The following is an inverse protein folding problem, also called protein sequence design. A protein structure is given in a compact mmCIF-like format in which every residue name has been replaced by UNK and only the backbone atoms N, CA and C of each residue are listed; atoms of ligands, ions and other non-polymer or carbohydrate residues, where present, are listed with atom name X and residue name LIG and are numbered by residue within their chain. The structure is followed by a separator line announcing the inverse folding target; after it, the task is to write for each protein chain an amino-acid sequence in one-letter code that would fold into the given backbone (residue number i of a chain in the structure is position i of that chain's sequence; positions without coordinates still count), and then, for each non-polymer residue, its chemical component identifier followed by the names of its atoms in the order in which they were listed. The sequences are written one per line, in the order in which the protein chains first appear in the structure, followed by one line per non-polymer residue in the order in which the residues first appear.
data_IF_946903141665
#
_entry.id   IF_946903141665
#
_cell.length_a   1.000
_cell.length_b   1.000
_cell.length_c   1.000
_cell.angle_alpha   90.00
_cell.angle_beta   90.00
_cell.angle_gamma   90.00
#
_symmetry.space_group_name_H-M   'P 1'
#
loop_
_entity.id
_entity.type
_entity.pdbx_description
1 polymer ?
#
# COMPACT_ATOMS: atom_id res chain seq x y z
N UNK A 1 12.55 -17.63 2.18
CA UNK A 1 11.66 -16.71 2.09
C UNK A 1 11.93 -15.96 3.56
N UNK A 2 11.64 -14.30 4.02
CA UNK A 2 11.50 -13.84 4.97
C UNK A 2 10.45 -13.63 6.04
N UNK A 3 10.37 -13.61 7.01
CA UNK A 3 9.21 -13.31 8.10
C UNK A 3 8.63 -12.32 7.94
N UNK A 4 9.17 -11.10 6.79
CA UNK A 4 8.14 -9.81 6.15
C UNK A 4 7.51 -10.02 5.16
N UNK A 5 7.94 -11.13 4.50
CA UNK A 5 6.38 -11.87 3.33
C UNK A 5 5.13 -11.83 4.17
N UNK A 6 4.98 -12.01 5.15
CA UNK A 6 3.99 -13.04 5.67
C UNK A 6 2.65 -11.39 5.61
N UNK A 7 3.55 -10.65 6.75
CA UNK A 7 2.76 -9.08 7.28
C UNK A 7 2.98 -8.56 5.36
N UNK A 8 3.16 -8.70 4.67
CA UNK A 8 3.57 -7.56 2.91
C UNK A 8 2.15 -8.02 2.20
N UNK A 9 2.37 -9.91 2.13
CA UNK A 9 1.33 -10.40 1.35
C UNK A 9 0.06 -10.45 2.11
N UNK A 10 -0.15 -10.43 3.33
CA UNK A 10 -1.59 -10.05 3.97
C UNK A 10 -2.19 -8.74 3.37
N UNK A 11 -1.01 -7.68 4.10
CA UNK A 11 -1.57 -6.35 3.52
C UNK A 11 -1.54 -6.05 1.93
N UNK A 12 -1.10 -6.76 1.58
CA UNK A 12 -1.39 -6.36 -0.33
C UNK A 12 -2.67 -7.08 -0.57
N UNK A 13 -3.33 -8.30 0.02
CA UNK A 13 -4.03 -9.04 -0.38
C UNK A 13 -5.53 -8.04 0.30
N UNK A 14 -5.24 -7.28 1.45
CA UNK A 14 -6.56 -6.45 2.00
C UNK A 14 -6.31 -4.90 1.28
N UNK A 15 -5.41 -4.50 0.76
CA UNK A 15 -5.62 -3.56 -0.05
C UNK A 15 -6.23 -3.59 -1.70
N UNK A 16 -6.49 -5.01 -2.15
CA UNK A 16 -6.69 -5.44 -3.16
C UNK A 16 -8.36 -5.86 -2.94
N UNK A 17 -8.57 -6.48 -1.71
CA UNK A 17 -9.77 -6.86 -1.42
C UNK A 17 -11.08 -5.06 -1.37
N UNK A 18 -9.89 -4.33 -0.59
CA UNK A 18 -10.62 -2.93 -0.47
C UNK A 18 -10.63 -2.24 -1.37
N UNK A 19 -10.14 -2.40 -2.70
CA UNK A 19 -10.52 -1.58 -3.92
C UNK A 19 -11.29 -2.29 -4.94
N UNK A 20 -11.69 -3.94 -4.80
CA UNK A 20 -11.84 -4.27 -5.65
C UNK A 20 -13.43 -5.14 -5.01
N UNK A 21 -13.75 -5.09 -3.95
CA UNK A 21 -14.85 -6.20 -3.42
C UNK A 21 -15.18 -5.69 -2.03
N UNK A 22 -14.61 -4.79 -1.63
CA UNK A 22 -15.58 -4.05 -0.13
C UNK A 22 -16.27 -2.77 -0.74
N UNK A 23 -17.27 -2.89 0.12
CA UNK A 23 -17.30 -1.01 0.13
C UNK A 23 -16.97 0.04 1.02
N UNK A 24 -16.96 0.81 -0.30
CA UNK A 24 -15.99 2.16 0.39
C UNK A 24 -16.75 3.24 1.41
N UNK A 25 -18.20 3.29 0.72
CA UNK A 25 -19.21 4.41 0.98
C UNK A 25 -20.15 3.59 1.25
N UNK A 26 -21.38 3.46 2.64
CA UNK A 26 -22.35 2.82 3.14
C UNK A 26 -23.54 3.71 3.71
N UNK A 27 -24.14 3.99 3.04
CA UNK A 27 -25.38 5.01 3.17
C UNK A 27 -26.12 4.08 4.05
N UNK A 28 -26.98 4.24 4.91
CA UNK A 28 -28.52 3.50 5.48
C UNK A 28 -29.03 4.66 5.20
N UNK A 29 -30.47 4.67 5.25
CA UNK A 29 -32.26 5.50 5.17
C UNK A 29 -33.07 4.46 5.99
N UNK A 30 -33.58 4.86 7.16
CA UNK A 30 -34.49 3.48 7.65
C UNK A 30 -34.20 2.44 7.80
N UNK A 31 -34.73 1.03 7.09
CA UNK A 31 -34.37 -0.18 6.53
C UNK A 31 -33.50 -0.52 4.98
N UNK A 32 -33.40 0.65 4.55
CA UNK A 32 -32.69 0.57 3.22
C UNK A 32 -31.14 1.07 3.19
N UNK A 33 -30.51 0.01 3.09
CA UNK A 33 -28.27 0.50 3.24
C UNK A 33 -27.94 0.54 1.61
N UNK A 34 -27.44 1.24 1.03
CA UNK A 34 -26.86 1.39 -0.13
C UNK A 34 -25.16 1.59 0.02
N UNK A 35 -24.32 0.72 -0.96
CA UNK A 35 -23.30 0.38 -0.70
C UNK A 35 -22.75 1.11 -2.08
N UNK A 36 -21.28 1.29 -2.25
CA UNK A 36 -20.90 1.72 -3.06
C UNK A 36 -19.25 1.39 -3.08
N UNK A 37 -18.53 0.33 -3.57
CA UNK A 37 -17.59 0.02 -3.75
C UNK A 37 -16.60 1.26 -4.48
N UNK A 38 -15.10 1.03 -4.18
CA UNK A 38 -14.09 1.94 -4.92
C UNK A 38 -14.37 2.00 -6.53
N UNK A 39 -14.72 1.00 -6.97
CA UNK A 39 -14.93 1.08 -8.38
C UNK A 39 -16.23 1.35 -8.65
N UNK A 40 -16.99 1.75 -8.00
CA UNK A 40 -18.05 2.84 -7.95
C UNK A 40 -17.80 3.73 -8.25
N UNK A 41 -17.02 4.64 -7.37
CA UNK A 41 -16.64 5.86 -7.23
C UNK A 41 -15.76 6.00 -8.22
N UNK A 42 -14.73 5.54 -8.98
CA UNK A 42 -14.35 5.56 -9.96
C UNK A 42 -15.43 6.04 -11.28
N UNK A 43 -16.26 4.96 -11.49
CA UNK A 43 -17.21 5.10 -12.47
C UNK A 43 -17.91 6.47 -12.44
N UNK A 44 -17.96 6.84 -11.36
CA UNK A 44 -18.64 8.05 -11.10
C UNK A 44 -18.13 9.36 -10.70
N UNK A 45 -16.77 9.41 -10.53
CA UNK A 45 -15.56 10.27 -10.36
C UNK A 45 -15.89 11.62 -10.88
N UNK A 46 -16.27 11.45 -12.28
CA UNK A 46 -17.09 12.90 -12.96
C UNK A 46 -17.99 13.65 -12.93
N UNK A 47 -18.85 12.64 -11.88
CA UNK A 47 -20.37 13.04 -11.53
C UNK A 47 -20.25 13.24 -10.11
N UNK A 48 -19.42 13.05 -9.37
CA UNK A 48 -19.88 13.56 -7.78
C UNK A 48 -18.61 14.26 -7.47
N UNK A 49 -19.10 15.39 -6.95
CA UNK A 49 -18.19 16.68 -6.24
C UNK A 49 -17.52 16.20 -5.01
N UNK A 50 -16.18 15.18 -5.08
CA UNK A 50 -15.63 15.84 -4.08
C UNK A 50 -15.40 16.40 -3.56
N UNK A 51 -14.96 16.35 -2.25
CA UNK A 51 -14.57 17.67 -1.39
C UNK A 51 -13.23 18.27 -1.95
N UNK A 52 -12.48 18.10 -2.66
CA UNK A 52 -11.33 18.29 -3.32
C UNK A 52 -10.60 17.88 -4.59
N UNK A 53 -9.65 18.68 -5.70
CA UNK A 53 -9.73 17.78 -6.99
C UNK A 53 -8.69 16.79 -6.70
N UNK A 54 -7.97 17.06 -5.42
CA UNK A 54 -7.06 15.42 -4.91
C UNK A 54 -7.92 14.97 -4.80
N UNK A 55 -9.06 14.82 -4.46
CA UNK A 55 -9.95 13.48 -3.58
C UNK A 55 -10.43 12.88 -5.02
N UNK A 56 -10.84 13.51 -5.86
CA UNK A 56 -10.91 12.81 -7.53
C UNK A 56 -9.60 12.66 -8.08
N UNK A 57 -8.30 13.21 -8.35
CA UNK A 57 -6.97 12.62 -8.70
C UNK A 57 -6.74 11.34 -8.12
N UNK A 58 -6.87 10.92 -6.52
CA UNK A 58 -7.08 9.87 -5.52
C UNK A 58 -7.58 9.10 -6.04
N UNK A 59 -8.81 8.82 -6.23
CA UNK A 59 -9.82 8.12 -6.85
C UNK A 59 -9.56 7.44 -8.74
N UNK A 60 -9.54 8.91 -9.25
CA UNK A 60 -8.96 7.70 -10.95
C UNK A 60 -7.94 7.19 -10.95
N UNK A 61 -6.58 7.67 -10.22
CA UNK A 61 -5.47 7.21 -10.23
C UNK A 61 -4.71 6.90 -9.35
N UNK A 62 -4.42 7.33 -8.06
CA UNK A 62 -3.97 6.96 -7.24
C UNK A 62 -4.00 5.64 -6.63
N UNK A 63 -5.50 5.65 -6.22
CA UNK A 63 -6.05 3.95 -5.31
C UNK A 63 -5.09 3.06 -6.26
N UNK A 64 -5.19 2.82 -7.66
CA UNK A 64 -4.57 1.55 -7.87
C UNK A 64 -3.08 1.62 -8.06
N UNK A 65 -2.60 2.87 -8.67
CA UNK A 65 -1.46 3.34 -8.40
C UNK A 65 -0.09 3.08 -7.74
N UNK A 66 -0.82 3.29 -6.14
CA UNK A 66 -0.32 3.18 -5.44
C UNK A 66 0.08 1.79 -4.66
N UNK A 67 -0.91 1.37 -4.62
CA UNK A 67 -0.99 0.05 -4.37
C UNK A 67 -0.15 -0.83 -5.50
N UNK A 68 -0.18 -0.62 -6.98
CA UNK A 68 0.76 -1.23 -7.49
C UNK A 68 2.29 -1.31 -7.69
N UNK A 69 2.67 0.09 -7.20
CA UNK A 69 4.08 0.85 -6.71
C UNK A 69 4.36 -0.48 -5.53
N UNK A 70 3.26 0.30 -4.45
CA UNK A 70 3.63 -0.52 -3.50
C UNK A 70 3.96 -1.73 -3.06
N UNK A 71 3.16 -3.09 -3.85
CA UNK A 71 3.39 -4.38 -4.78
C UNK A 71 5.04 -4.30 -4.86
N UNK A 72 5.45 -3.50 -6.27
CA UNK A 72 6.18 -3.09 -7.19
C UNK A 72 7.52 -3.25 -6.21
N UNK A 73 7.01 -2.31 -5.52
CA UNK A 73 8.57 -1.63 -4.24
C UNK A 73 9.22 -2.52 -2.98
N UNK A 74 8.01 -3.61 -2.79
CA UNK A 74 8.21 -4.13 -1.34
C UNK A 74 8.01 -5.74 -1.77
N UNK A 75 7.51 -5.82 -2.60
CA UNK A 75 7.17 -7.65 -2.76
C UNK A 75 8.81 -8.41 -3.29
N UNK A 76 9.90 -7.81 -3.99
CA UNK A 76 10.46 -8.05 -4.55
C UNK A 76 11.62 -8.79 -2.93
N UNK A 77 11.43 -7.09 -2.55
CA UNK A 77 12.71 -6.82 -1.07
C UNK A 77 12.51 -7.93 -0.14
N UNK A 78 10.48 -8.29 0.46
CA UNK A 78 10.31 -8.72 1.55
C UNK A 78 10.50 -10.58 1.24
N UNK A 79 10.22 -10.71 -0.38
CA UNK A 79 10.61 -12.24 -0.86
C UNK A 79 12.15 -12.62 -0.51
N UNK A 80 12.82 -11.78 -0.87
CA UNK A 80 14.70 -11.40 -0.57
C UNK A 80 15.04 -11.72 -2.20
N UNK A 81 14.08 -11.68 -3.09
CA UNK A 81 14.76 -11.36 -4.51
C UNK A 81 16.07 -10.51 -4.55
N UNK A 82 16.12 -9.53 -3.85
CA UNK A 82 17.64 -8.97 -3.52
C UNK A 82 18.90 -9.59 -3.53
N UNK A 83 18.83 -10.67 -3.56
CA UNK A 83 20.18 -11.26 -3.06
C UNK A 83 21.37 -10.71 -3.78
N UNK A 84 20.96 -10.85 -5.09
CA UNK A 84 22.11 -10.88 -5.87
C UNK A 84 22.40 -9.11 -6.30
N UNK A 85 23.72 -8.81 -6.53
CA UNK A 85 23.87 -7.74 -7.30
C UNK A 85 23.57 -7.13 -8.39
N UNK A 86 22.87 -7.77 -9.45
CA UNK A 86 22.32 -7.62 -10.11
C UNK A 86 20.79 -7.58 -9.92
N UNK A 87 20.19 -8.06 -9.13
CA UNK A 87 19.17 -7.75 -8.57
C UNK A 87 18.87 -6.72 -7.83
N UNK A 88 19.87 -6.72 -7.08
CA UNK A 88 19.60 -5.17 -5.89
C UNK A 88 19.96 -3.88 -7.05
N UNK A 89 21.29 -4.09 -7.93
CA UNK A 89 20.76 -2.92 -8.75
C UNK A 89 19.62 -2.89 -9.34
N UNK A 90 18.61 -3.84 -10.21
CA UNK A 90 17.51 -3.27 -10.94
C UNK A 90 16.40 -2.99 -9.86
N UNK A 91 16.02 -3.80 -8.92
CA UNK A 91 15.15 -3.50 -8.21
C UNK A 91 15.11 -2.46 -6.77
N UNK A 92 16.42 -2.17 -6.19
CA UNK A 92 16.25 -1.33 -5.33
C UNK A 92 16.36 0.19 -5.52
N UNK A 93 16.67 0.49 -6.59
CA UNK A 93 17.72 1.78 -6.81
C UNK A 93 18.69 2.02 -6.55
N UNK A 94 19.67 1.37 -5.03
CA UNK A 94 20.04 1.76 -4.58
C UNK A 94 21.61 1.03 -5.45
N UNK A 95 22.12 2.38 -6.23
CA UNK A 95 23.36 1.88 -6.93
C UNK A 95 24.75 2.15 -6.21
N UNK A 96 24.56 1.94 -5.15
CA UNK A 96 26.38 2.81 -4.11
C UNK A 96 26.44 1.65 -3.30
N UNK A 97 25.93 1.20 -2.55
CA UNK A 97 26.24 0.13 -1.52
C UNK A 97 25.78 -1.36 -2.21
N UNK A 98 26.69 -2.29 -1.49
CA UNK A 98 25.80 -4.04 -1.62
C UNK A 98 25.63 -4.27 -0.92
N UNK A 99 24.48 -5.06 -0.66
CA UNK A 99 23.72 -5.59 0.36
C UNK A 99 24.62 -6.64 1.07
N UNK A 100 24.96 -6.25 2.33
CA UNK A 100 26.05 -6.52 3.26
C UNK A 100 25.12 -6.65 4.67
N UNK A 101 25.94 -7.38 5.30
CA UNK A 101 25.06 -7.89 6.96
C UNK A 101 25.41 -6.77 7.84
N UNK A 102 26.26 -5.83 8.07
CA UNK A 102 26.42 -4.33 8.10
C UNK A 102 25.60 -3.55 7.73
N UNK A 103 25.02 -3.27 6.66
CA UNK A 103 24.16 -2.28 5.96
C UNK A 103 22.67 -2.92 5.59
N UNK A 104 22.64 -4.15 6.08
CA UNK A 104 21.27 -4.41 6.23
C UNK A 104 20.06 -3.94 6.79
N UNK A 105 19.79 -2.96 7.88
CA UNK A 105 19.31 -2.34 8.51
C UNK A 105 18.76 -1.17 7.68
N UNK A 106 20.17 -0.41 6.68
CA UNK A 106 19.73 0.53 5.89
C UNK A 106 18.69 0.38 4.79
N UNK A 107 19.06 -0.90 4.66
CA UNK A 107 17.98 -1.28 3.23
C UNK A 107 16.35 -1.60 4.21
N UNK A 108 16.00 -1.59 5.01
CA UNK A 108 15.37 -2.27 6.14
C UNK A 108 14.16 -0.58 6.01
N UNK A 109 15.23 0.13 6.32
CA UNK A 109 14.83 1.39 6.22
C UNK A 109 14.59 2.14 5.46
N UNK A 110 15.01 2.03 4.33
CA UNK A 110 14.69 2.56 2.78
C UNK A 110 13.38 1.92 2.16
N UNK A 111 13.12 0.66 2.38
CA UNK A 111 11.67 0.17 1.73
C UNK A 111 11.30 0.03 2.66
N UNK A 112 11.21 0.27 4.26
CA UNK A 112 9.85 0.53 5.24
C UNK A 112 9.46 2.34 5.09
N UNK A 113 10.69 2.91 4.80
CA UNK A 113 10.00 4.41 4.48
C UNK A 113 9.56 4.83 2.81
N UNK A 114 10.25 4.00 2.00
CA UNK A 114 8.86 3.93 0.43
C UNK A 114 7.31 3.30 0.91
N UNK A 115 7.54 2.82 1.57
CA UNK A 115 5.98 1.66 2.08
C UNK A 115 5.23 2.83 2.87
N UNK A 116 5.47 3.61 4.00
CA UNK A 116 5.23 4.73 4.37
C UNK A 116 4.82 5.77 4.18
N UNK A 117 5.79 6.36 2.60
CA UNK A 117 4.85 7.27 2.03
C UNK A 117 3.53 6.86 1.03
N UNK A 118 4.05 5.21 0.70
CA UNK A 118 2.37 4.68 0.17
C UNK A 118 1.09 4.88 1.48
N UNK A 119 1.45 4.31 2.18
CA UNK A 119 0.43 4.61 3.07
C UNK A 119 0.09 6.00 3.58
N UNK A 120 0.93 6.76 3.90
CA UNK A 120 0.46 8.39 4.22
C UNK A 120 -0.30 8.82 3.10
N UNK A 121 -0.14 8.85 1.75
CA UNK A 121 -0.83 8.88 0.82
C UNK A 121 -2.10 8.35 0.11
N UNK A 122 -2.11 6.63 1.06
CA UNK A 122 -3.66 6.28 0.83
C UNK A 122 -4.31 6.73 2.11
N UNK A 123 -3.97 6.92 3.29
CA UNK A 123 -4.54 7.21 4.77
C UNK A 123 -5.15 9.20 4.12
N UNK A 124 -4.14 9.64 3.40
CA UNK A 124 -4.52 11.37 2.95
C UNK A 124 -5.38 11.12 1.65
N UNK A 125 -5.56 10.36 0.75
CA UNK A 125 -6.74 10.21 0.11
C UNK A 125 -7.90 9.78 0.68
N UNK A 126 -7.82 8.62 1.24
CA UNK A 126 -9.05 8.70 2.38
C UNK A 126 -9.51 9.83 3.23
N UNK A 127 -9.17 10.50 3.67
CA UNK A 127 -9.06 11.77 4.69
C UNK A 127 -9.96 12.69 3.98
N UNK A 128 -9.41 13.07 2.44
CA UNK A 128 -9.80 14.14 1.27
C UNK A 128 -10.93 13.64 0.99
N UNK A 129 -11.53 12.08 0.42
CA UNK A 129 -12.26 11.35 -0.02
C UNK A 129 -13.67 11.87 0.99
N UNK A 130 -13.73 11.57 2.14
CA UNK A 130 -14.64 11.32 3.19
C UNK A 130 -14.21 12.95 4.45
N UNK A 131 -13.91 13.90 3.87
CA UNK A 131 -13.56 15.13 5.00
C UNK A 131 -14.68 15.82 5.45
N UNK A 132 -15.84 15.83 4.54
CA UNK A 132 -17.12 16.16 4.98
C UNK A 132 -17.78 15.35 5.57
N UNK A 133 -17.90 13.84 5.51
CA UNK A 133 -19.11 13.23 6.80
C UNK A 133 -17.85 11.85 6.62
N UNK A 134 -17.35 11.60 7.26
CA UNK A 134 -16.72 10.52 7.97
C UNK A 134 -17.49 9.24 8.13
N UNK A 135 -19.11 9.34 8.77
CA UNK A 135 -19.86 8.79 9.18
C UNK A 135 -20.11 7.45 7.70
N UNK A 136 -20.23 8.21 7.09
CA UNK A 136 -20.12 7.43 5.62
C UNK A 136 -18.96 5.97 5.20
N UNK A 137 -17.78 6.14 6.39
CA UNK A 137 -16.92 5.38 5.89
C UNK A 137 -17.22 4.15 5.78
N UNK A 138 -17.97 2.72 4.78
CA UNK A 138 -17.48 1.53 4.27
C UNK A 138 -16.04 1.38 5.34
N UNK A 139 -16.03 -0.11 4.87
CA UNK A 139 -14.96 -1.33 5.37
C UNK A 139 -13.39 -0.67 4.53
N UNK A 140 -14.17 -0.26 3.16
CA UNK A 140 -13.37 -0.78 2.02
C UNK A 140 -11.59 0.49 2.76
N UNK A 141 -11.72 1.49 2.94
CA UNK A 141 -11.03 2.37 3.57
C UNK A 141 -9.82 2.14 4.44
N UNK A 142 -10.62 1.10 5.78
CA UNK A 142 -10.29 0.54 6.57
C UNK A 142 -9.23 -0.73 6.26
N UNK A 143 -10.02 -1.58 5.50
CA UNK A 143 -8.55 -2.37 4.89
C UNK A 143 -7.44 -1.86 4.06
N UNK A 144 -7.48 -0.98 3.45
CA UNK A 144 -6.75 -0.61 2.58
C UNK A 144 -5.82 0.45 3.34
N UNK A 145 -5.66 1.25 4.27
CA UNK A 145 -4.97 1.65 5.52
C UNK A 145 -4.30 0.32 6.42
N UNK A 146 -5.08 -0.34 6.54
CA UNK A 146 -4.44 -1.37 7.45
C UNK A 146 -3.86 -2.10 6.61
N UNK A 147 -3.75 -2.31 5.10
CA UNK A 147 -2.87 -3.60 5.09
C UNK A 147 -1.99 -2.62 4.60
N UNK A 148 -2.06 -1.72 3.77
CA UNK A 148 -0.72 -0.66 3.73
C UNK A 148 0.15 -0.44 4.95
N UNK A 149 -0.64 -0.34 6.22
CA UNK A 149 0.58 -0.27 7.35
C UNK A 149 1.11 -1.86 7.56
N UNK A 150 0.42 -2.69 7.54
CA UNK A 150 0.96 -4.78 7.29
C UNK A 150 2.29 -4.21 6.66
N UNK A 151 1.77 -3.41 5.03
CA UNK A 151 2.45 -3.61 3.91
C UNK A 151 4.28 -3.02 4.70
N UNK A 152 4.22 -1.58 5.43
CA UNK A 152 4.96 -0.99 5.67
C UNK A 152 6.38 -1.88 7.24
N UNK A 153 4.91 -2.95 8.15
CA UNK A 153 5.91 -3.58 8.90
C UNK A 153 6.50 -4.55 8.26
N UNK A 154 6.07 -5.35 7.17
CA UNK A 154 6.77 -6.59 6.03
C UNK A 154 8.26 -6.26 5.67
N UNK A 155 7.58 -4.98 5.01
CA UNK A 155 8.97 -4.03 4.27
C UNK A 155 10.08 -3.38 5.32
N UNK A 156 9.96 -3.20 6.67
CA UNK A 156 10.99 -3.32 8.32
C UNK A 156 11.12 -4.44 8.32
N UNK A 157 10.63 -5.33 8.62
CA UNK A 157 10.95 -7.21 8.91
C UNK A 157 12.10 -7.54 7.66
N UNK A 158 11.33 -6.85 6.66
CA UNK A 158 12.34 -7.31 5.39
C UNK A 158 12.74 -9.37 4.90
N UNK A 159 13.17 -9.68 4.66
CA UNK A 159 13.68 -11.26 3.94
C UNK A 159 14.98 -11.21 5.32
N UNK A 160 14.79 -13.13 5.52
CA UNK A 160 15.74 -13.44 6.35
C UNK A 160 17.31 -13.03 5.83
N UNK A 161 18.54 -12.32 6.97
CA UNK A 161 19.60 -12.74 6.29
C UNK A 161 20.16 -13.63 5.80
N UNK A 162 20.86 -14.20 5.16
CA UNK A 162 21.26 -14.93 4.36
C UNK A 162 23.13 -15.40 4.83
N UNK A 163 23.30 -16.44 4.43
CA UNK A 163 24.40 -16.82 4.63
C UNK A 163 25.28 -16.58 4.02
N UNK A 164 24.85 -16.59 3.15
CA UNK A 164 25.75 -15.94 1.41
C UNK A 164 26.27 -14.78 1.38
N UNK A 165 25.36 -13.59 2.33
CA UNK A 165 25.44 -12.69 2.12
C UNK A 165 27.08 -12.08 2.59
N UNK A 166 27.92 -11.17 2.03
CA UNK A 166 29.09 -10.34 2.82
C UNK A 166 28.62 -9.89 3.44
N UNK A 167 29.73 -10.24 4.26
CA UNK A 167 29.92 -9.61 5.94
C UNK A 167 29.99 -8.05 5.85
#
# INVERSE_FOLDING_TARGET
MGLGVIPAGLGIVLELVALFAVPWVTFTSGAVSVSFTFLDLLKQSDQVKFSSDLATSYVQWFGFLLTALTMAAVLPWTLGALRTKRSAFLLSSIRRKELTHTNFWWYRTVFAGRATLMLLLHAGGVVLIFARNFSLLGLGPYLLVGGALLVVVGAAIGPRKGTEMPR
#
